data_IF_491605360152
#
_entry.id   IF_491605360152
#
_cell.length_a   1.000
_cell.length_b   1.000
_cell.length_c   1.000
_cell.angle_alpha   90.00
_cell.angle_beta   90.00
_cell.angle_gamma   90.00
#
_symmetry.space_group_name_H-M   'P 1'
#
loop_
_entity.id
_entity.type
_entity.pdbx_description
1 polymer ?
#
# COMPACT_ATOMS: atom_id res chain seq x y z
N UNK A 1 80.39 12.20 8.51
CA UNK A 1 80.05 12.23 7.11
C UNK A 1 78.47 11.92 7.69
N UNK A 2 77.36 12.36 6.98
CA UNK A 2 76.36 12.47 7.67
C UNK A 2 75.13 12.42 6.65
N UNK A 3 74.13 11.38 6.76
CA UNK A 3 73.48 10.67 6.28
C UNK A 3 72.32 11.55 5.50
N UNK A 4 71.33 12.12 4.28
CA UNK A 4 69.87 12.45 4.60
C UNK A 4 69.10 12.21 5.34
N UNK A 5 68.42 12.51 6.15
CA UNK A 5 66.84 11.92 6.16
C UNK A 5 66.12 12.37 5.01
N UNK A 6 65.40 11.55 4.44
CA UNK A 6 64.11 11.67 3.79
C UNK A 6 62.61 11.45 4.41
N UNK A 7 61.82 12.69 4.49
CA UNK A 7 60.64 12.99 4.92
C UNK A 7 59.74 12.02 3.38
N UNK A 8 59.35 11.03 4.17
CA UNK A 8 58.28 10.77 2.47
C UNK A 8 56.40 11.51 3.39
N UNK A 9 56.17 12.51 2.34
CA UNK A 9 54.70 13.09 2.56
C UNK A 9 53.76 12.09 1.89
N UNK A 10 53.03 11.47 3.91
CA UNK A 10 51.71 10.51 3.37
C UNK A 10 51.25 11.44 2.70
N UNK A 11 50.16 10.91 1.79
CA UNK A 11 49.35 11.25 0.92
C UNK A 11 47.86 10.80 1.64
N UNK A 12 46.84 11.37 2.00
CA UNK A 12 46.07 11.31 2.78
C UNK A 12 44.50 10.60 1.62
N UNK A 13 44.08 9.67 1.15
CA UNK A 13 43.28 9.43 0.63
C UNK A 13 42.14 9.60 1.40
N UNK A 14 41.10 11.19 1.41
CA UNK A 14 39.99 10.84 1.90
C UNK A 14 38.65 9.82 0.74
N UNK A 15 38.34 8.75 1.77
CA UNK A 15 37.46 7.98 1.46
C UNK A 15 36.19 8.61 1.36
N UNK A 16 35.64 9.54 0.30
CA UNK A 16 34.33 9.73 0.14
C UNK A 16 33.33 8.73 -0.07
N UNK A 17 32.33 7.91 1.22
CA UNK A 17 31.87 7.26 0.78
C UNK A 17 30.43 8.23 0.25
N UNK A 18 30.04 7.53 -1.08
CA UNK A 18 28.74 7.98 -1.23
C UNK A 18 27.90 7.37 -0.84
N UNK A 19 26.86 7.46 -0.52
CA UNK A 19 25.58 7.11 0.06
C UNK A 19 24.42 7.07 -0.92
N UNK A 20 24.73 5.82 -1.50
CA UNK A 20 23.81 5.69 -2.89
C UNK A 20 22.66 5.75 -2.02
N UNK A 21 21.41 6.15 -2.92
CA UNK A 21 20.18 5.88 -2.18
C UNK A 21 19.23 4.09 -2.05
N UNK A 22 19.27 3.70 -1.53
CA UNK A 22 19.06 2.47 -1.61
C UNK A 22 17.74 1.75 -2.05
N UNK A 23 17.21 1.88 -3.20
CA UNK A 23 15.94 1.59 -3.32
C UNK A 23 15.30 0.51 -2.52
N UNK A 24 14.10 1.33 -1.88
CA UNK A 24 13.82 0.08 -1.11
C UNK A 24 12.61 -0.78 -2.40
N UNK A 25 13.07 -1.78 -2.38
CA UNK A 25 11.74 -2.85 -2.63
C UNK A 25 10.50 -3.14 -2.21
N UNK A 26 9.67 -2.87 -3.50
CA UNK A 26 8.59 -2.50 -2.98
C UNK A 26 7.74 -3.89 -1.95
N UNK A 27 7.01 -3.00 -0.47
CA UNK A 27 6.49 -4.10 0.04
C UNK A 27 5.60 -4.75 -0.18
N UNK A 28 5.56 -6.09 0.37
CA UNK A 28 4.78 -7.15 -0.09
C UNK A 28 3.38 -7.44 -0.41
N UNK A 29 2.45 -6.41 1.12
CA UNK A 29 0.96 -6.07 1.12
C UNK A 29 0.66 -5.57 -0.23
N UNK A 30 1.40 -4.05 -0.97
CA UNK A 30 1.75 -4.11 -2.21
C UNK A 30 1.08 -4.92 -3.01
N UNK A 31 2.53 -5.32 -3.21
CA UNK A 31 2.32 -6.45 -4.08
C UNK A 31 1.25 -7.40 -4.17
N UNK A 32 0.50 -7.70 -3.15
CA UNK A 32 -1.09 -8.43 -2.58
C UNK A 32 -1.94 -7.45 -3.18
N UNK A 33 -2.22 -6.51 -2.76
CA UNK A 33 -3.00 -5.11 -2.78
C UNK A 33 -3.42 -5.24 -4.06
N UNK A 34 -2.39 -4.43 -4.98
CA UNK A 34 -2.39 -3.88 -6.24
C UNK A 34 -3.02 -4.58 -7.04
N UNK A 35 -2.43 -6.16 -7.30
CA UNK A 35 -3.28 -7.22 -8.33
C UNK A 35 -4.63 -7.29 -7.74
N UNK A 36 -4.70 -7.64 -6.43
CA UNK A 36 -6.38 -7.88 -5.91
C UNK A 36 -7.37 -6.84 -6.00
N UNK A 37 -7.24 -5.30 -6.25
CA UNK A 37 -7.88 -4.45 -6.28
C UNK A 37 -7.48 -3.57 -8.14
N UNK A 38 -6.86 -4.27 -8.45
CA UNK A 38 -6.93 -4.31 -10.21
C UNK A 38 -6.44 -3.07 -10.90
N UNK A 39 -5.27 -2.38 -9.23
CA UNK A 39 -4.46 -1.08 -10.09
C UNK A 39 -3.24 -1.47 -10.72
N UNK A 40 -3.19 -2.69 -11.23
CA UNK A 40 -2.17 -2.76 -12.23
C UNK A 40 -2.63 -3.11 -13.70
N UNK A 41 -3.67 -2.69 -13.86
CA UNK A 41 -4.56 -3.09 -15.53
C UNK A 41 -4.28 -1.66 -15.92
N UNK A 42 -3.49 -2.12 -17.35
CA UNK A 42 -3.13 -0.90 -18.22
C UNK A 42 -1.91 -0.45 -17.72
N UNK A 43 -1.23 -0.52 -16.98
CA UNK A 43 0.42 -0.10 -16.43
C UNK A 43 1.37 -1.46 -16.28
N UNK A 44 2.23 -1.96 -17.20
CA UNK A 44 2.77 -2.76 -17.99
C UNK A 44 3.84 -2.75 -16.75
N UNK A 45 4.94 -1.58 -15.88
CA UNK A 45 5.53 -1.15 -15.30
C UNK A 45 4.92 -0.98 -13.59
N UNK A 46 4.02 -1.66 -13.45
CA UNK A 46 2.91 -1.28 -12.12
C UNK A 46 4.31 -1.43 -10.90
N UNK A 47 4.91 -2.32 -10.97
CA UNK A 47 5.49 -3.06 -9.80
C UNK A 47 6.92 -1.69 -9.50
N UNK A 48 6.88 -0.77 -10.30
CA UNK A 48 8.27 0.32 -10.43
C UNK A 48 7.21 1.37 -10.00
N UNK A 49 6.05 1.63 -10.47
CA UNK A 49 5.13 2.44 -10.37
C UNK A 49 4.66 3.25 -9.12
N UNK A 50 5.29 3.92 -8.09
CA UNK A 50 4.80 4.32 -6.86
C UNK A 50 3.91 4.93 -6.73
N UNK A 51 3.14 5.28 -7.94
CA UNK A 51 2.01 5.78 -8.10
C UNK A 51 0.47 5.31 -8.20
N UNK A 52 0.80 3.92 -8.70
CA UNK A 52 -0.44 2.77 -8.75
C UNK A 52 -1.02 2.58 -6.77
N UNK A 53 0.14 3.09 -6.19
CA UNK A 53 -0.96 2.63 -5.20
C UNK A 53 -0.27 3.39 -4.06
N UNK A 54 -0.06 4.87 -3.61
CA UNK A 54 0.63 5.45 -2.64
C UNK A 54 0.24 4.59 -0.92
N UNK A 55 1.10 5.26 -0.27
CA UNK A 55 1.25 4.59 1.01
C UNK A 55 0.27 5.39 1.66
N UNK A 56 -0.24 6.45 1.58
CA UNK A 56 -1.79 6.88 1.90
C UNK A 56 -2.95 6.40 1.54
N UNK A 57 -2.66 5.24 1.30
CA UNK A 57 -4.39 4.22 0.81
C UNK A 57 -4.58 3.88 2.31
N UNK A 58 -3.09 3.12 2.91
CA UNK A 58 -3.65 2.77 4.30
C UNK A 58 -3.21 3.86 5.64
N UNK A 59 -2.05 4.53 5.26
CA UNK A 59 -1.55 5.34 6.18
C UNK A 59 -1.54 6.94 6.13
N UNK A 60 -1.11 7.86 6.96
CA UNK A 60 -1.69 8.93 6.97
C UNK A 60 -0.31 9.92 6.27
N UNK A 61 0.81 8.86 6.39
CA UNK A 61 2.11 9.69 5.93
C UNK A 61 2.01 9.02 4.54
N UNK A 62 3.11 9.59 3.15
CA UNK A 62 3.65 9.06 1.66
C UNK A 62 4.24 7.82 2.07
N UNK A 63 4.76 8.31 3.16
CA UNK A 63 6.27 6.81 3.05
C UNK A 63 5.72 5.67 4.05
N UNK A 64 4.55 5.70 4.23
CA UNK A 64 3.99 4.49 4.93
C UNK A 64 4.29 4.66 6.71
N UNK A 65 4.38 3.48 7.47
CA UNK A 65 4.31 3.50 8.77
C UNK A 65 2.96 4.18 9.55
N UNK A 66 3.33 4.62 10.95
CA UNK A 66 2.48 5.25 11.97
C UNK A 66 2.80 6.37 11.34
N UNK A 67 1.26 7.28 11.40
CA UNK A 67 0.35 6.63 12.16
C UNK A 67 -0.74 6.02 10.65
N UNK A 68 -1.67 5.46 10.96
CA UNK A 68 -2.58 4.49 10.13
C UNK A 68 -3.95 5.47 9.82
N UNK A 69 -4.20 6.06 8.47
CA UNK A 69 -5.73 6.36 8.33
C UNK A 69 -6.67 5.77 8.78
N UNK A 70 -8.19 6.03 8.54
CA UNK A 70 -9.42 5.12 9.20
C UNK A 70 -9.20 4.03 8.17
N UNK A 71 -8.95 3.56 7.11
CA UNK A 71 -8.83 2.62 6.69
C UNK A 71 -7.61 1.30 6.82
N UNK A 72 -6.52 1.76 7.27
CA UNK A 72 -5.28 1.34 7.71
C UNK A 72 -5.45 0.94 9.32
N UNK A 73 -6.81 1.77 10.23
CA UNK A 73 -7.25 1.13 11.39
C UNK A 73 -7.92 0.23 11.02
N UNK A 74 -9.04 -0.56 9.80
CA UNK A 74 -10.36 -0.62 9.73
C UNK A 74 -9.32 -2.22 9.33
N UNK A 75 -7.91 -2.29 8.97
CA UNK A 75 -7.53 -3.38 8.43
C UNK A 75 -6.87 -4.13 9.78
N UNK A 76 -5.95 -3.13 10.33
CA UNK A 76 -5.29 -3.59 11.72
C UNK A 76 -6.62 -4.11 12.86
N UNK A 77 -7.55 -3.82 12.77
CA UNK A 77 -8.69 -4.40 13.60
C UNK A 77 -9.24 -5.64 12.99
N UNK A 78 -9.72 -5.76 11.91
CA UNK A 78 -9.39 -7.27 11.70
C UNK A 78 -8.73 -8.08 11.53
N UNK A 79 -7.29 -7.66 11.26
CA UNK A 79 -6.24 -8.45 11.72
C UNK A 79 -6.23 -9.24 12.75
N UNK A 80 -6.61 -7.94 14.13
CA UNK A 80 -6.56 -8.45 15.68
C UNK A 80 -7.91 -9.19 16.21
N UNK A 81 -8.86 -8.84 15.65
CA UNK A 81 -10.00 -9.85 15.52
C UNK A 81 -9.63 -11.21 15.16
N UNK A 82 -9.26 -11.39 13.74
CA UNK A 82 -9.04 -13.04 13.22
C UNK A 82 -7.98 -13.59 14.58
N UNK A 83 -6.65 -12.66 14.79
CA UNK A 83 -6.31 -12.97 15.90
C UNK A 83 -6.69 -13.62 17.35
N UNK A 84 -7.66 -12.89 17.38
CA UNK A 84 -8.08 -13.09 18.80
C UNK A 84 -8.89 -14.60 18.72
N UNK A 85 -9.56 -14.84 17.36
CA UNK A 85 -10.13 -16.27 17.18
C UNK A 85 -9.33 -17.22 16.75
N UNK A 86 -7.90 -17.29 17.27
CA UNK A 86 -6.93 -18.27 16.75
C UNK A 86 -6.42 -18.58 15.74
N UNK A 87 -7.06 -17.07 14.21
CA UNK A 87 -6.87 -17.08 13.42
C UNK A 87 -5.28 -16.74 12.48
N UNK A 88 -5.14 -16.97 11.69
CA UNK A 88 -3.74 -16.77 10.74
C UNK A 88 -3.92 -16.10 9.94
N UNK A 89 -5.29 -15.29 9.13
CA UNK A 89 -5.57 -14.80 7.96
C UNK A 89 -4.34 -14.13 7.38
N UNK A 90 -4.14 -14.24 6.10
CA UNK A 90 -3.34 -13.26 5.30
C UNK A 90 -3.60 -11.95 4.75
N UNK A 91 -2.63 -11.22 4.10
CA UNK A 91 -2.98 -9.82 3.78
C UNK A 91 -4.13 -9.89 3.18
N UNK A 92 -4.26 -10.45 1.71
CA UNK A 92 -5.43 -10.72 0.88
C UNK A 92 -6.74 -10.99 1.04
N UNK A 93 -6.89 -12.00 2.81
CA UNK A 93 -8.08 -12.57 3.38
C UNK A 93 -8.25 -11.44 3.87
N UNK A 94 -8.12 -10.85 4.61
CA UNK A 94 -8.03 -9.44 5.66
C UNK A 94 -8.98 -8.31 4.48
N UNK A 95 -7.96 -8.20 3.71
CA UNK A 95 -8.42 -7.09 2.52
C UNK A 95 -10.01 -7.69 2.52
N UNK A 96 -10.08 -8.33 1.38
CA UNK A 96 -11.71 -8.72 1.29
C UNK A 96 -11.95 -8.84 2.39
N UNK A 97 -12.33 -8.94 3.28
CA UNK A 97 -12.80 -9.36 4.48
C UNK A 97 -13.47 -7.97 4.53
N UNK A 98 -12.72 -7.08 5.18
CA UNK A 98 -12.66 -5.50 4.80
C UNK A 98 -13.68 -4.74 3.88
N UNK A 99 -13.11 -5.25 2.87
CA UNK A 99 -13.52 -4.09 1.83
C UNK A 99 -15.23 -5.18 1.47
N UNK A 100 -15.21 -6.18 1.95
CA UNK A 100 -17.13 -6.85 1.80
C UNK A 100 -17.94 -7.06 2.97
N UNK A 101 -17.17 -6.03 4.17
CA UNK A 101 -17.97 -5.78 5.37
C UNK A 101 -19.25 -5.10 4.89
N UNK A 102 -18.66 -4.09 3.78
CA UNK A 102 -19.49 -2.47 3.74
C UNK A 102 -19.11 -1.35 3.73
N UNK A 103 -18.47 -1.52 5.18
CA UNK A 103 -17.95 -0.34 6.50
C UNK A 103 -17.71 0.86 4.86
N UNK A 104 -17.54 1.92 6.10
CA UNK A 104 -17.04 3.11 5.38
C UNK A 104 -16.37 4.13 6.23
N UNK A 105 -14.72 3.83 6.31
CA UNK A 105 -14.12 4.20 6.96
C UNK A 105 -13.45 5.03 7.77
N UNK A 106 -13.96 6.50 6.82
CA UNK A 106 -13.68 7.74 7.44
C UNK A 106 -14.81 8.38 7.35
N UNK A 107 -15.78 7.56 6.82
CA UNK A 107 -17.37 8.63 7.31
C UNK A 107 -17.58 9.57 6.14
N UNK A 108 -17.11 9.41 4.96
CA UNK A 108 -17.43 10.18 3.68
C UNK A 108 -18.86 10.37 3.35
N UNK A 109 -19.37 9.10 3.60
CA UNK A 109 -20.83 8.15 2.89
C UNK A 109 -20.42 7.06 1.68
N UNK A 110 -19.48 7.08 1.17
CA UNK A 110 -19.29 5.61 0.30
C UNK A 110 -18.68 4.70 1.15
N UNK A 111 -19.07 4.00 0.88
CA UNK A 111 -18.64 2.59 1.62
C UNK A 111 -17.18 1.92 0.66
N UNK A 112 -16.12 1.85 1.35
CA UNK A 112 -14.67 1.61 1.15
C UNK A 112 -14.28 0.45 0.05
N UNK A 113 -15.24 -0.50 -0.27
CA UNK A 113 -15.43 -0.93 -2.09
C UNK A 113 -15.47 -0.33 -3.24
N UNK A 114 -16.54 0.78 -2.84
CA UNK A 114 -16.84 1.27 -3.81
C UNK A 114 -15.67 2.66 -4.02
N UNK A 115 -15.22 2.88 -3.03
CA UNK A 115 -13.91 3.69 -3.18
C UNK A 115 -12.83 3.29 -3.89
N UNK A 116 -12.60 2.12 -3.61
CA UNK A 116 -11.75 1.46 -4.20
C UNK A 116 -11.68 1.46 -5.66
N UNK A 117 -13.04 1.03 -6.07
CA UNK A 117 -13.74 0.49 -7.42
C UNK A 117 -13.59 2.09 -8.11
N UNK A 118 -13.89 3.26 -7.94
CA UNK A 118 -13.61 4.76 -8.46
C UNK A 118 -12.61 5.05 -8.11
N UNK A 119 -11.12 4.21 -8.11
CA UNK A 119 -9.92 4.62 -7.48
C UNK A 119 -9.47 5.87 -6.78
N UNK A 120 -10.66 6.14 -5.58
CA UNK A 120 -10.22 6.87 -4.50
C UNK A 120 -9.91 6.27 -2.99
N UNK A 121 -9.64 6.74 -1.86
CA UNK A 121 -8.81 6.90 -1.20
C UNK A 121 -9.75 6.23 0.45
N UNK A 122 -9.91 4.94 0.93
CA UNK A 122 -10.96 4.89 1.65
C UNK A 122 -10.77 4.99 3.38
N UNK A 123 -9.68 5.82 3.23
CA UNK A 123 -9.28 6.81 4.48
C UNK A 123 -9.12 7.90 4.80
N UNK A 124 -9.21 9.05 3.62
CA UNK A 124 -9.00 10.00 3.30
C UNK A 124 -10.62 10.64 3.05
N UNK A 125 -11.28 11.29 3.81
CA UNK A 125 -12.68 11.98 3.82
C UNK A 125 -12.77 13.17 2.68
N UNK A 126 -11.27 13.73 1.93
CA UNK A 126 -11.65 14.53 0.90
C UNK A 126 -11.62 13.33 -0.65
N UNK A 127 -11.31 12.49 -0.41
CA UNK A 127 -10.77 11.34 -1.45
C UNK A 127 -12.09 11.18 -2.10
N UNK A 128 -13.20 11.74 -1.96
CA UNK A 128 -14.55 11.49 -2.69
C UNK A 128 -15.03 10.80 -4.14
N UNK A 129 -15.57 10.04 -4.59
CA UNK A 129 -15.88 9.75 -5.83
C UNK A 129 -16.66 10.79 -6.83
N UNK A 130 -16.47 11.12 -7.87
CA UNK A 130 -17.03 12.01 -8.57
C UNK A 130 -18.50 11.94 -8.95
N UNK A 131 -18.82 10.32 -8.78
CA UNK A 131 -20.03 9.89 -9.23
C UNK A 131 -21.37 9.84 -8.13
N UNK A 132 -22.31 10.20 -8.31
CA UNK A 132 -23.10 9.80 -7.05
C UNK A 132 -23.21 8.10 -6.76
N UNK A 133 -23.74 8.16 -5.08
CA UNK A 133 -23.64 6.82 -4.39
C UNK A 133 -24.44 5.56 -5.31
N UNK A 134 -25.65 6.09 -6.04
CA UNK A 134 -26.55 4.91 -6.31
C UNK A 134 -26.18 4.60 -7.39
N UNK A 135 -25.50 5.53 -8.97
CA UNK A 135 -24.88 4.90 -9.58
C UNK A 135 -23.69 4.36 -9.57
N UNK A 136 -22.72 5.00 -8.62
CA UNK A 136 -21.78 4.06 -8.29
C UNK A 136 -21.80 2.70 -8.13
N UNK A 137 -22.44 2.47 -6.94
CA UNK A 137 -23.06 1.36 -6.60
C UNK A 137 -23.96 0.12 -7.65
N UNK A 138 -24.74 0.89 -8.63
CA UNK A 138 -24.47 0.06 -9.70
C UNK A 138 -24.02 -0.54 -10.71
N UNK A 139 -22.68 0.53 -10.95
CA UNK A 139 -21.72 0.32 -11.80
C UNK A 139 -20.61 -1.17 -10.67
N UNK A 140 -20.46 -0.82 -9.87
CA UNK A 140 -19.91 -1.70 -8.78
C UNK A 140 -20.48 -3.50 -9.01
N UNK A 141 -21.59 -3.55 -8.58
CA UNK A 141 -22.53 -4.01 -8.46
C UNK A 141 -22.77 -5.09 -10.03
N UNK A 142 -22.83 -4.64 -11.14
CA UNK A 142 -22.58 -5.06 -12.26
C UNK A 142 -21.18 -5.33 -12.84
N UNK A 143 -19.90 -4.99 -12.29
CA UNK A 143 -18.93 -5.23 -12.42
C UNK A 143 -18.63 -6.55 -11.43
N UNK A 144 -19.33 -7.19 -10.76
CA UNK A 144 -19.05 -8.40 -10.24
C UNK A 144 -19.06 -7.71 -8.12
N UNK A 145 -19.42 -6.99 -7.91
CA UNK A 145 -19.36 -5.92 -6.84
C UNK A 145 -18.14 -6.72 -5.98
N UNK A 146 -18.34 -6.83 -4.53
CA UNK A 146 -16.58 -7.36 -3.85
C UNK A 146 -16.12 -8.50 -3.99
N UNK A 147 -17.31 -8.94 -4.93
CA UNK A 147 -16.50 -10.73 -5.16
C UNK A 147 -15.02 -10.36 -6.09
N UNK A 148 -14.75 -9.53 -6.79
CA UNK A 148 -14.19 -9.18 -8.00
C UNK A 148 -12.79 -8.82 -6.78
N UNK A 149 -12.53 -8.65 -5.32
CA UNK A 149 -11.51 -8.36 -5.09
C UNK A 149 -11.33 -9.58 -3.98
N UNK A 150 -12.22 -10.92 -4.46
CA UNK A 150 -11.70 -12.27 -3.31
C UNK A 150 -10.07 -12.63 -3.79
N UNK A 151 -10.01 -12.85 -2.79
CA UNK A 151 -8.31 -13.32 -2.75
C UNK A 151 -8.03 -14.13 -4.01
N UNK A 152 -6.51 -14.09 -5.01
CA UNK A 152 -6.13 -14.79 -5.28
C UNK A 152 -5.71 -16.44 -5.23
N UNK A 153 -6.24 -17.45 -5.68
CA UNK A 153 -6.37 -18.77 -5.54
C UNK A 153 -4.34 -18.56 -5.74
N UNK A 154 -3.74 -19.12 -4.58
CA UNK A 154 -2.80 -20.14 -4.68
C UNK A 154 -2.60 -20.74 -6.04
N UNK A 155 -1.79 -20.26 -6.72
CA UNK A 155 -0.83 -21.71 -7.39
C UNK A 155 0.04 -22.37 -7.00
N UNK A 156 -1.39 -23.95 -6.98
CA UNK A 156 -0.33 -25.06 -7.05
C UNK A 156 1.26 -25.57 -7.45
#
# INVERSE_FOLDING_TARGET
MTRPAWVLPGTLAALVVLSVPVASAMPRYRLQAIPQLHYDRGNALWELDRRVMACTFCHVNDSGGAPWNPFGQALQAAFRQDAAAGGKARFPDVLYAVLRSGDDADGDGYPDALEVYARTLPGDPHSVPDRPLPELRAAFDAAGGAAQYAPPTPKR
#
